data_IF_462097530137
#
_entry.id   IF_462097530137
#
_cell.length_a   1.000
_cell.length_b   1.000
_cell.length_c   1.000
_cell.angle_alpha   90.00
_cell.angle_beta   90.00
_cell.angle_gamma   90.00
#
_symmetry.space_group_name_H-M   'P 1'
#
loop_
_entity.id
_entity.type
_entity.pdbx_description
1 polymer ?
#
# COMPACT_ATOMS: atom_id res chain seq x y z
N UNK A 1 -16.56 -3.22 1.93
CA UNK A 1 -17.89 -3.56 3.37
C UNK A 1 -18.93 -3.00 1.81
N UNK A 2 -19.33 -1.94 1.27
CA UNK A 2 -20.27 -2.08 0.40
C UNK A 2 -20.57 -2.90 -1.05
N UNK A 3 -19.18 -2.91 -1.62
CA UNK A 3 -18.92 -4.43 -2.62
C UNK A 3 -19.93 -5.71 -2.27
N UNK A 4 -19.39 -6.07 -0.76
CA UNK A 4 -19.88 -7.16 -0.19
C UNK A 4 -21.19 -7.18 0.44
N UNK A 5 -21.49 -6.08 0.41
CA UNK A 5 -23.19 -6.01 0.95
C UNK A 5 -23.71 -6.08 -0.78
N UNK A 6 -23.54 -5.93 -1.56
CA UNK A 6 -23.56 -5.75 -3.21
C UNK A 6 -23.89 -7.31 -3.23
N UNK A 7 -22.49 -7.97 -3.65
CA UNK A 7 -22.73 -9.41 -3.58
C UNK A 7 -23.33 -10.32 -3.09
N UNK A 8 -23.92 -9.94 -1.66
CA UNK A 8 -24.60 -10.50 -0.67
C UNK A 8 -25.75 -10.40 -1.27
N UNK A 9 -26.31 -9.05 -1.46
CA UNK A 9 -27.85 -9.21 -1.99
C UNK A 9 -27.82 -10.09 -3.32
N UNK A 10 -27.12 -9.40 -4.52
CA UNK A 10 -27.41 -11.06 -5.52
C UNK A 10 -27.53 -12.31 -5.09
N UNK A 11 -25.94 -12.59 -4.23
CA UNK A 11 -26.84 -14.07 -3.66
C UNK A 11 -28.01 -14.69 -3.26
N UNK A 12 -28.43 -13.66 -2.15
CA UNK A 12 -29.94 -13.77 -1.73
C UNK A 12 -30.92 -13.20 -2.61
N UNK A 13 -31.18 -13.05 -3.69
CA UNK A 13 -31.60 -12.26 -5.17
C UNK A 13 -31.54 -13.77 -5.83
N UNK A 14 -31.07 -14.66 -5.43
CA UNK A 14 -30.76 -16.07 -6.41
C UNK A 14 -31.31 -16.88 -5.46
N UNK A 15 -31.28 -16.88 -4.40
CA UNK A 15 -31.55 -18.18 -3.54
C UNK A 15 -33.29 -17.56 -3.05
N UNK A 16 -34.02 -16.61 -2.93
CA UNK A 16 -35.45 -16.13 -3.16
C UNK A 16 -36.21 -15.94 -4.04
N UNK A 17 -35.52 -15.69 -4.90
CA UNK A 17 -36.22 -14.98 -6.58
C UNK A 17 -35.82 -15.99 -7.70
N UNK A 18 -36.93 -17.45 -8.03
CA UNK A 18 -36.16 -18.20 -8.85
C UNK A 18 -36.08 -17.52 -9.88
N UNK A 19 -37.06 -16.71 -10.85
CA UNK A 19 -36.85 -15.57 -11.87
C UNK A 19 -35.63 -15.49 -12.13
N UNK A 20 -35.33 -14.77 -11.31
CA UNK A 20 -34.05 -13.69 -11.33
C UNK A 20 -32.40 -14.84 -11.04
N UNK A 21 -32.78 -15.79 -10.24
CA UNK A 21 -31.76 -16.90 -10.47
C UNK A 21 -31.62 -17.60 -11.77
N UNK A 22 -32.63 -18.11 -12.83
CA UNK A 22 -32.61 -18.56 -13.94
C UNK A 22 -31.84 -17.60 -14.86
N UNK A 23 -32.40 -16.54 -15.06
CA UNK A 23 -31.99 -15.64 -15.63
C UNK A 23 -30.15 -14.99 -15.09
N UNK A 24 -29.73 -14.81 -14.04
CA UNK A 24 -28.87 -14.47 -13.01
C UNK A 24 -28.02 -15.56 -13.48
N UNK A 25 -28.27 -17.00 -13.63
CA UNK A 25 -27.04 -18.15 -13.66
C UNK A 25 -26.76 -18.31 -15.44
N UNK A 26 -27.85 -18.15 -15.69
CA UNK A 26 -28.02 -18.17 -17.38
C UNK A 26 -26.65 -17.16 -18.24
N UNK A 27 -26.81 -15.83 -17.61
CA UNK A 27 -26.58 -14.48 -17.57
C UNK A 27 -24.84 -15.35 -16.96
N UNK A 28 -24.58 -15.97 -16.12
CA UNK A 28 -23.57 -16.00 -15.15
C UNK A 28 -22.55 -16.99 -16.58
N UNK A 29 -22.84 -17.90 -16.63
CA UNK A 29 -22.81 -18.90 -17.57
C UNK A 29 -22.01 -18.69 -18.65
N UNK A 30 -22.94 -17.66 -19.72
CA UNK A 30 -22.64 -16.85 -20.75
C UNK A 30 -21.13 -15.20 -20.69
N UNK A 31 -21.62 -14.98 -19.55
CA UNK A 31 -21.16 -13.57 -19.75
C UNK A 31 -21.17 -12.86 -18.22
N UNK A 32 -20.32 -13.37 -17.26
CA UNK A 32 -20.03 -13.20 -15.83
C UNK A 32 -19.04 -11.95 -15.21
N UNK A 33 -19.59 -10.56 -16.39
CA UNK A 33 -19.22 -9.48 -16.08
C UNK A 33 -19.47 -8.56 -14.83
N UNK A 34 -20.24 -9.12 -14.40
CA UNK A 34 -21.03 -8.51 -12.60
C UNK A 34 -20.60 -8.79 -11.64
N UNK A 35 -20.58 -10.11 -11.92
CA UNK A 35 -19.29 -11.13 -10.47
C UNK A 35 -17.85 -10.71 -10.87
N UNK A 36 -17.46 -10.64 -12.46
CA UNK A 36 -15.92 -10.08 -12.53
C UNK A 36 -15.80 -8.97 -12.01
N UNK A 37 -15.96 -8.38 -12.08
CA UNK A 37 -16.33 -6.97 -11.52
C UNK A 37 -16.03 -6.79 -10.21
N UNK A 38 -17.01 -7.15 -9.48
CA UNK A 38 -17.46 -7.76 -7.86
C UNK A 38 -15.34 -8.15 -7.39
N UNK A 39 -15.33 -8.96 -7.88
CA UNK A 39 -14.14 -9.80 -7.71
C UNK A 39 -13.01 -8.66 -7.56
N UNK A 40 -12.64 -8.21 -8.89
CA UNK A 40 -11.51 -7.55 -9.11
C UNK A 40 -11.44 -6.22 -8.27
N UNK A 41 -12.69 -5.88 -7.86
CA UNK A 41 -13.07 -4.18 -6.86
C UNK A 41 -12.58 -5.19 -5.49
N UNK A 42 -13.09 -6.21 -5.20
CA UNK A 42 -12.44 -6.46 -3.70
C UNK A 42 -11.23 -6.98 -3.40
N UNK A 43 -10.29 -7.34 -4.46
CA UNK A 43 -9.02 -8.07 -4.75
C UNK A 43 -8.27 -7.05 -4.89
N UNK A 44 -8.56 -5.35 -4.64
CA UNK A 44 -8.31 -4.33 -5.62
C UNK A 44 -8.55 -3.20 -3.69
N UNK A 45 -9.29 -3.86 -3.05
CA UNK A 45 -9.44 -3.44 -1.48
C UNK A 45 -8.51 -3.95 -0.44
N UNK A 46 -8.58 -5.61 -1.19
CA UNK A 46 -7.78 -6.06 0.17
C UNK A 46 -6.17 -5.49 -0.24
N UNK A 47 -5.85 -5.10 -1.67
CA UNK A 47 -4.69 -5.06 -1.68
C UNK A 47 -4.13 -3.84 -1.20
N UNK A 48 -5.30 -2.83 -1.34
CA UNK A 48 -5.25 -1.39 -0.76
C UNK A 48 -5.30 -1.60 0.44
N UNK A 49 -5.39 -2.41 1.32
CA UNK A 49 -5.40 -2.65 2.55
C UNK A 49 -4.08 -3.12 3.19
N UNK A 50 -3.34 -4.10 2.14
CA UNK A 50 -2.03 -4.09 2.92
C UNK A 50 -1.37 -3.09 2.54
N UNK A 51 -1.39 -2.70 1.12
CA UNK A 51 -0.57 -1.20 1.39
C UNK A 51 -0.89 0.21 2.21
N UNK A 52 -1.70 0.23 2.69
CA UNK A 52 -2.17 1.14 3.63
C UNK A 52 -1.44 0.47 5.02
N UNK A 53 -2.03 -0.25 5.51
CA UNK A 53 -0.90 -0.82 6.65
C UNK A 53 0.21 -1.33 6.62
N UNK A 54 1.22 -1.50 5.47
CA UNK A 54 2.36 -1.10 5.45
C UNK A 54 2.97 0.05 4.98
N UNK A 55 2.28 0.89 5.14
CA UNK A 55 2.64 2.13 4.49
C UNK A 55 3.51 2.81 3.05
N UNK A 56 3.52 1.15 2.49
CA UNK A 56 3.92 1.63 1.21
C UNK A 56 3.07 1.98 -0.12
N UNK A 57 3.74 2.56 -1.00
CA UNK A 57 2.52 3.09 -2.41
C UNK A 57 2.10 1.79 -3.15
N UNK A 58 1.59 1.80 -3.96
CA UNK A 58 1.19 0.56 -5.02
C UNK A 58 2.51 0.62 -6.32
N UNK A 59 2.80 -0.81 -6.24
CA UNK A 59 3.55 -1.19 -7.21
C UNK A 59 2.86 -1.52 -8.59
N UNK A 60 3.58 -0.62 -9.67
CA UNK A 60 2.97 -1.43 -10.79
C UNK A 60 2.33 -2.85 -11.30
N UNK A 61 3.66 -3.66 -11.14
CA UNK A 61 3.11 -4.94 -10.90
C UNK A 61 2.04 -5.25 -10.55
N UNK A 62 1.72 -4.81 -9.60
CA UNK A 62 -0.01 -5.05 -8.50
C UNK A 62 -1.18 -5.00 -9.63
N UNK A 63 -1.21 -4.19 -10.40
CA UNK A 63 -2.40 -3.72 -11.46
C UNK A 63 -2.08 -4.72 -12.53
N UNK A 64 -1.09 -5.09 -12.82
CA UNK A 64 -0.65 -6.12 -14.00
C UNK A 64 -1.35 -7.62 -13.46
N UNK A 65 -1.32 -7.61 -12.59
CA UNK A 65 -1.79 -9.12 -11.88
C UNK A 65 -3.04 -9.56 -11.70
N UNK A 66 -3.35 -7.65 -10.99
CA UNK A 66 -5.21 -7.54 -11.40
C UNK A 66 -6.03 -7.48 -12.74
N UNK A 67 -4.93 -7.17 -13.03
CA UNK A 67 -5.57 -7.12 -15.01
C UNK A 67 -5.79 -8.55 -15.57
N UNK A 68 -4.39 -9.11 -15.75
CA UNK A 68 -4.46 -10.47 -15.70
C UNK A 68 -5.28 -11.42 -14.82
N UNK A 69 -5.72 -11.50 -14.02
CA UNK A 69 -6.95 -11.96 -13.23
C UNK A 69 -8.30 -11.54 -13.92
N UNK A 70 -8.31 -10.48 -14.05
CA UNK A 70 -9.83 -9.58 -14.83
C UNK A 70 -10.19 -10.47 -16.25
N UNK A 71 -8.63 -10.48 -16.99
CA UNK A 71 -9.04 -10.89 -18.57
C UNK A 71 -8.89 -12.86 -18.07
N UNK A 72 -8.13 -13.40 -17.65
CA UNK A 72 -8.85 -14.87 -16.85
C UNK A 72 -9.72 -15.29 -16.70
N UNK A 73 -10.93 -14.58 -15.73
CA UNK A 73 -12.34 -14.79 -15.57
C UNK A 73 -13.26 -14.32 -16.67
N UNK A 74 -12.83 -13.33 -17.29
CA UNK A 74 -13.59 -13.01 -18.87
C UNK A 74 -13.80 -14.02 -19.93
N UNK A 75 -12.41 -14.67 -20.08
CA UNK A 75 -12.37 -15.62 -21.15
C UNK A 75 -12.29 -17.05 -20.97
N UNK A 76 -12.89 -17.60 -19.67
CA UNK A 76 -13.52 -18.80 -19.19
C UNK A 76 -14.40 -19.03 -19.91
N UNK A 77 -15.69 -18.10 -20.35
CA UNK A 77 -16.91 -18.61 -21.13
C UNK A 77 -17.32 -19.08 -22.44
N UNK A 78 -15.96 -18.89 -23.12
CA UNK A 78 -15.89 -19.40 -24.14
C UNK A 78 -15.50 -20.77 -24.15
N UNK A 79 -15.46 -21.38 -22.89
CA UNK A 79 -15.46 -22.89 -22.65
C UNK A 79 -17.17 -23.54 -23.09
N UNK A 80 -17.13 -25.06 -23.24
CA UNK A 80 -17.95 -25.78 -22.48
C UNK A 80 -18.60 -25.76 -21.27
N UNK A 81 -19.77 -25.69 -21.10
CA UNK A 81 -20.40 -25.94 -20.37
C UNK A 81 -20.65 -26.66 -18.92
N UNK A 82 -19.50 -26.81 -17.84
CA UNK A 82 -19.19 -28.02 -17.14
C UNK A 82 -18.60 -27.46 -15.79
N UNK A 83 -18.80 -28.40 -14.47
CA UNK A 83 -18.49 -28.31 -13.17
C UNK A 83 -16.65 -27.15 -13.36
N UNK A 84 -16.10 -27.84 -14.30
CA UNK A 84 -14.75 -27.33 -14.69
C UNK A 84 -14.40 -25.87 -15.37
N UNK A 85 -15.64 -25.25 -16.24
CA UNK A 85 -15.84 -24.23 -16.63
C UNK A 85 -15.56 -22.94 -15.26
N UNK A 86 -16.83 -23.51 -14.16
CA UNK A 86 -17.22 -22.68 -13.16
C UNK A 86 -15.82 -22.68 -12.71
N UNK A 87 -15.40 -24.08 -12.26
CA UNK A 87 -14.29 -24.25 -10.89
C UNK A 87 -12.65 -23.16 -11.77
N UNK A 88 -12.74 -23.17 -12.91
CA UNK A 88 -11.44 -22.38 -13.21
C UNK A 88 -12.02 -20.77 -13.39
N UNK A 89 -13.39 -20.18 -13.67
CA UNK A 89 -13.45 -19.17 -13.14
C UNK A 89 -13.20 -18.72 -11.70
N UNK A 90 -13.28 -19.23 -10.45
CA UNK A 90 -13.43 -18.97 -9.52
C UNK A 90 -11.80 -19.09 -9.05
N UNK A 91 -11.12 -20.19 -9.46
CA UNK A 91 -9.49 -20.47 -9.16
C UNK A 91 -8.89 -19.19 -8.81
N UNK A 92 -8.54 -18.30 -10.18
CA UNK A 92 -7.61 -17.51 -9.68
C UNK A 92 -7.91 -16.26 -8.58
N UNK A 93 -9.13 -15.75 -8.34
CA UNK A 93 -9.05 -15.38 -7.26
C UNK A 93 -9.14 -15.85 -5.94
N UNK A 94 -9.49 -17.21 -5.80
CA UNK A 94 -9.03 -17.96 -4.65
C UNK A 94 -7.11 -17.82 -4.48
N UNK A 95 -6.71 -17.91 -5.82
CA UNK A 95 -4.94 -18.03 -5.82
C UNK A 95 -4.50 -16.96 -5.24
N UNK A 96 -5.45 -15.79 -5.93
CA UNK A 96 -5.06 -14.69 -5.60
C UNK A 96 -5.00 -13.82 -4.25
N UNK A 97 -5.78 -13.93 -3.02
CA UNK A 97 -6.21 -14.09 -1.80
C UNK A 97 -5.14 -14.83 -1.45
N UNK A 98 -4.97 -16.06 -1.44
CA UNK A 98 -3.30 -16.64 -1.11
C UNK A 98 -2.42 -15.74 -1.38
N UNK A 99 -2.15 -15.59 -2.39
CA UNK A 99 -1.21 -14.46 -2.79
C UNK A 99 -1.06 -12.87 -2.01
N UNK A 100 -1.99 -12.45 -2.25
CA UNK A 100 -2.23 -11.72 -0.85
C UNK A 100 -1.89 -11.92 0.46
N UNK A 101 -2.08 -12.99 0.64
CA UNK A 101 -1.90 -13.62 2.24
C UNK A 101 -0.01 -13.21 2.23
N UNK A 102 0.30 -14.11 1.14
CA UNK A 102 1.70 -14.23 1.21
C UNK A 102 2.92 -13.21 0.88
N UNK A 103 1.62 -12.52 0.43
CA UNK A 103 2.38 -10.74 0.10
C UNK A 103 2.48 -9.74 1.60
N UNK A 104 1.47 -9.85 2.18
CA UNK A 104 1.56 -9.38 3.57
C UNK A 104 2.26 -9.73 4.28
N UNK A 105 2.46 -10.92 4.63
CA UNK A 105 4.29 -11.06 5.63
C UNK A 105 5.11 -11.47 4.86
N UNK A 106 5.32 -11.37 3.60
CA UNK A 106 6.34 -10.79 3.20
C UNK A 106 7.06 -9.32 3.47
N UNK A 107 5.71 -8.40 3.66
CA UNK A 107 6.21 -7.04 3.92
C UNK A 107 6.55 -7.06 5.15
N UNK A 108 6.33 -7.77 6.19
CA UNK A 108 7.05 -7.90 7.52
C UNK A 108 8.39 -8.02 7.33
N UNK A 109 8.84 -8.48 6.36
CA UNK A 109 10.61 -8.47 6.28
C UNK A 109 11.44 -7.15 5.70
N UNK A 110 10.44 -6.37 5.44
CA UNK A 110 10.96 -5.17 4.88
C UNK A 110 10.76 -3.65 5.68
N UNK A 111 11.69 -3.77 6.45
CA UNK A 111 12.09 -2.40 7.12
C UNK A 111 11.91 -0.91 6.52
N UNK A 112 12.03 -0.13 7.08
CA UNK A 112 11.34 0.62 8.67
C UNK A 112 9.66 0.00 8.68
N UNK A 113 9.25 -1.10 9.49
CA UNK A 113 7.68 -1.34 9.79
C UNK A 113 7.59 -1.15 11.19
N UNK A 114 6.02 -0.38 11.56
CA UNK A 114 6.08 -0.40 12.89
C UNK A 114 5.73 -1.72 13.63
N UNK A 115 5.86 -1.44 14.59
CA UNK A 115 5.22 -3.14 15.66
C UNK A 115 4.04 -3.59 15.42
N UNK A 116 3.21 -2.20 15.48
CA UNK A 116 1.65 -2.49 15.41
C UNK A 116 1.29 -2.84 13.90
N UNK A 117 1.86 -2.53 12.90
CA UNK A 117 1.70 -2.83 11.42
C UNK A 117 2.12 -4.50 11.56
N UNK A 118 3.48 -4.60 11.84
CA UNK A 118 3.90 -6.11 11.74
C UNK A 118 2.94 -7.00 12.46
N UNK A 119 2.51 -6.66 13.53
CA UNK A 119 1.04 -7.38 14.14
C UNK A 119 -0.33 -7.52 12.76
N UNK A 120 -0.66 -6.49 12.62
CA UNK A 120 -1.71 -6.86 11.81
C UNK A 120 -1.70 -7.52 10.37
N UNK A 121 -0.60 -7.27 10.18
CA UNK A 121 -0.24 -7.71 8.59
C UNK A 121 0.08 -9.72 9.13
N UNK A 122 0.48 -9.93 9.85
CA UNK A 122 0.81 -10.72 10.26
C UNK A 122 -0.90 -11.82 10.55
N UNK A 123 -1.72 -11.07 11.05
CA UNK A 123 -2.90 -11.45 11.23
C UNK A 123 -3.70 -11.51 9.88
N UNK A 124 -3.81 -10.53 9.07
CA UNK A 124 -4.13 -10.37 7.80
C UNK A 124 -3.46 -11.28 6.75
N UNK A 125 -2.37 -11.27 7.01
CA UNK A 125 -1.58 -12.57 6.00
C UNK A 125 -1.77 -14.20 6.19
N UNK A 126 -1.80 -14.40 8.11
CA UNK A 126 -2.37 -15.86 7.77
C UNK A 126 -3.75 -16.05 7.35
N UNK A 127 -4.47 -15.40 8.43
CA UNK A 127 -6.12 -15.51 8.05
C UNK A 127 -6.37 -15.34 6.61
N UNK A 128 -5.53 -14.55 5.34
CA UNK A 128 -6.00 -14.77 4.16
C UNK A 128 -5.26 -16.29 3.60
N UNK A 129 -4.31 -16.49 3.92
CA UNK A 129 -3.90 -17.95 3.49
C UNK A 129 -4.65 -18.74 4.07
N UNK A 130 -5.31 -19.41 4.93
CA UNK A 130 -6.21 -20.28 5.61
C UNK A 130 -7.46 -20.16 5.41
N UNK A 131 -8.14 -18.68 5.27
CA UNK A 131 -9.20 -18.83 4.32
C UNK A 131 -9.19 -19.32 2.80
N UNK A 132 -8.51 -18.61 2.33
CA UNK A 132 -8.18 -19.19 0.42
C UNK A 132 -8.28 -20.34 0.19
N UNK A 133 -7.62 -21.24 1.35
CA UNK A 133 -7.50 -22.85 1.12
C UNK A 133 -9.02 -23.29 1.62
N UNK A 134 -9.16 -22.37 2.52
CA UNK A 134 -10.74 -23.09 2.98
C UNK A 134 -12.00 -23.27 2.23
N UNK A 135 -11.78 -21.54 1.65
CA UNK A 135 -12.71 -21.48 0.47
C UNK A 135 -12.39 -21.86 -1.31
N UNK A 136 -11.11 -22.45 -1.30
CA UNK A 136 -10.88 -23.11 -2.70
C UNK A 136 -11.34 -24.94 -2.10
N UNK A 137 -11.15 -25.04 -1.19
CA UNK A 137 -12.20 -26.57 -0.81
C UNK A 137 -13.55 -26.58 -0.84
N UNK A 138 -14.22 -25.43 -0.43
CA UNK A 138 -15.37 -25.00 -0.17
C UNK A 138 -15.96 -25.69 -1.12
N UNK A 139 -15.64 -24.46 -2.67
CA UNK A 139 -16.08 -24.09 -4.29
C UNK A 139 -15.71 -25.59 -4.53
N UNK A 140 -14.33 -26.45 -4.09
CA UNK A 140 -14.07 -27.57 -5.17
C UNK A 140 -15.35 -28.65 -4.65
N UNK A 141 -15.72 -28.46 -3.55
CA UNK A 141 -16.83 -29.56 -2.95
C UNK A 141 -18.21 -29.35 -3.88
N UNK A 142 -18.52 -27.91 -3.28
CA UNK A 142 -20.11 -27.52 -3.75
C UNK A 142 -20.04 -27.64 -5.68
N UNK A 143 -18.99 -27.40 -6.11
CA UNK A 143 -19.31 -27.01 -7.63
C UNK A 143 -19.25 -28.74 -8.06
N UNK A 144 -18.12 -29.21 -7.76
CA UNK A 144 -18.20 -31.04 -8.18
C UNK A 144 -19.64 -31.85 -7.58
N UNK A 145 -19.86 -31.49 -6.56
CA UNK A 145 -20.96 -32.54 -5.71
C UNK A 145 -22.19 -32.34 -5.39
N UNK A 146 -22.60 -30.74 -5.38
CA UNK A 146 -24.03 -30.34 -4.62
C UNK A 146 -24.97 -29.70 -6.62
N UNK A 147 -23.84 -29.00 -7.11
CA UNK A 147 -23.89 -27.98 -8.30
C UNK A 147 -24.84 -28.81 -9.42
N UNK A 148 -25.40 -28.15 -10.27
CA UNK A 148 -25.99 -29.17 -11.59
C UNK A 148 -25.97 -28.30 -12.81
N UNK A 149 -25.51 -28.47 -13.66
CA UNK A 149 -24.86 -28.01 -14.89
C UNK A 149 -25.15 -28.38 -16.31
N UNK A 150 -26.41 -28.84 -16.58
CA UNK A 150 -27.26 -29.82 -17.51
C UNK A 150 -27.31 -28.28 -18.33
N UNK A 151 -27.43 -28.35 -19.78
CA UNK A 151 -28.08 -27.31 -20.73
C UNK A 151 -29.52 -26.95 -20.47
N UNK A 152 -30.22 -27.79 -19.98
CA UNK A 152 -31.64 -27.96 -19.79
C UNK A 152 -31.94 -26.74 -18.05
N UNK A 153 -31.30 -27.35 -17.22
CA UNK A 153 -31.09 -26.43 -15.96
C UNK A 153 -30.23 -26.79 -15.32
N UNK A 154 -29.76 -25.08 -14.87
CA UNK A 154 -28.88 -24.55 -14.26
C UNK A 154 -29.10 -24.39 -12.88
N UNK A 155 -28.29 -25.29 -11.78
CA UNK A 155 -28.57 -24.72 -10.39
C UNK A 155 -27.73 -24.51 -10.21
N UNK A 156 -26.88 -23.52 -9.92
CA UNK A 156 -25.71 -23.09 -9.08
C UNK A 156 -25.68 -22.54 -7.25
N UNK A 157 -25.07 -22.64 -6.52
CA UNK A 157 -25.31 -22.02 -5.37
C UNK A 157 -24.46 -21.19 -5.35
N UNK A 158 -24.34 -19.90 -5.47
CA UNK A 158 -23.37 -18.73 -5.47
C UNK A 158 -23.24 -18.58 -3.74
N UNK A 159 -23.47 -19.10 -2.61
CA UNK A 159 -23.34 -18.99 -1.50
C UNK A 159 -21.92 -19.89 -1.37
N UNK A 160 -21.14 -18.98 -0.27
CA UNK A 160 -19.65 -19.50 0.30
C UNK A 160 -19.38 -18.93 1.51
N UNK A 161 -19.96 -19.96 2.24
CA UNK A 161 -19.61 -19.72 4.16
C UNK A 161 -18.47 -19.45 4.38
N UNK A 162 -17.46 -20.01 3.81
CA UNK A 162 -15.87 -19.43 4.19
C UNK A 162 -15.44 -17.89 3.88
N UNK A 163 -16.19 -17.78 2.88
CA UNK A 163 -15.86 -16.15 1.92
C UNK A 163 -16.46 -15.11 2.91
N UNK A 164 -17.97 -15.24 3.32
CA UNK A 164 -18.66 -14.76 4.03
C UNK A 164 -18.32 -14.30 5.61
N UNK A 165 -17.39 -15.82 6.07
CA UNK A 165 -16.65 -15.58 7.06
C UNK A 165 -15.34 -14.68 7.28
N UNK A 166 -14.71 -15.27 6.50
CA UNK A 166 -13.94 -14.45 5.59
C UNK A 166 -13.95 -12.68 6.23
N UNK A 167 -14.79 -12.27 4.75
CA UNK A 167 -14.70 -11.01 4.57
C UNK A 167 -15.60 -10.62 6.09
N UNK A 168 -16.58 -11.10 6.79
CA UNK A 168 -16.61 -10.20 8.25
C UNK A 168 -15.61 -10.25 9.13
N UNK A 169 -14.87 -11.59 9.64
CA UNK A 169 -13.45 -11.08 9.78
C UNK A 169 -12.52 -9.87 9.62
N UNK A 170 -12.43 -9.94 9.07
CA UNK A 170 -11.45 -9.09 8.13
C UNK A 170 -11.99 -7.54 8.42
N UNK A 171 -13.15 -7.55 8.01
CA UNK A 171 -14.23 -6.17 8.35
C UNK A 171 -13.96 -5.63 9.84
N UNK A 172 -14.16 -6.66 10.41
CA UNK A 172 -14.22 -6.19 11.92
C UNK A 172 -12.83 -5.66 12.69
N UNK A 173 -11.88 -6.57 11.43
CA UNK A 173 -10.47 -6.02 11.74
C UNK A 173 -10.24 -4.99 11.27
N UNK A 174 -10.26 -4.84 10.10
CA UNK A 174 -9.83 -3.29 9.98
C UNK A 174 -11.41 -1.90 10.41
N UNK A 175 -11.78 -2.18 10.56
CA UNK A 175 -13.05 -1.34 11.57
C UNK A 175 -11.98 -1.14 13.03
N UNK A 176 -11.34 -2.12 13.63
CA UNK A 176 -10.54 -1.51 14.51
C UNK A 176 -9.20 -1.22 14.29
N UNK A 177 -8.60 -1.38 13.34
CA UNK A 177 -7.44 -0.41 13.02
C UNK A 177 -7.51 0.86 12.72
N UNK A 178 -8.61 1.04 11.98
CA UNK A 178 -8.84 2.47 11.51
C UNK A 178 -9.57 3.24 12.96
N UNK A 179 -10.47 2.84 14.00
CA UNK A 179 -10.66 3.66 14.90
C UNK A 179 -9.39 3.91 16.38
N UNK A 180 -9.00 2.56 16.56
CA UNK A 180 -7.71 2.40 17.24
C UNK A 180 -6.45 2.91 17.20
N UNK A 181 -5.79 2.26 16.13
CA UNK A 181 -4.42 2.22 16.18
C UNK A 181 -4.30 2.49 14.78
N UNK A 182 -4.77 2.81 14.03
CA UNK A 182 -4.32 4.29 12.91
C UNK A 182 -3.90 5.03 13.39
N UNK A 183 -4.47 5.93 14.00
CA UNK A 183 -3.87 7.40 14.54
C UNK A 183 -2.06 7.15 14.77
N UNK A 184 -2.23 6.38 15.85
CA UNK A 184 -1.21 5.47 16.26
C UNK A 184 0.30 4.95 15.04
N UNK A 185 -0.06 4.35 14.05
CA UNK A 185 0.64 4.15 13.33
C UNK A 185 1.01 5.15 12.18
N UNK A 186 0.12 6.16 12.11
CA UNK A 186 0.43 7.67 11.50
C UNK A 186 1.53 8.37 12.52
N UNK A 187 1.45 8.52 13.60
CA UNK A 187 2.51 9.24 14.32
C UNK A 187 3.80 8.60 14.87
N UNK A 188 3.87 6.84 14.64
CA UNK A 188 4.69 6.18 14.48
C UNK A 188 5.73 6.40 13.30
N UNK A 189 5.02 6.86 12.04
CA UNK A 189 5.69 6.65 10.96
C UNK A 189 6.29 8.78 10.68
N UNK A 190 5.52 9.41 11.58
CA UNK A 190 5.95 10.99 11.23
C UNK A 190 6.74 10.89 12.14
N UNK A 191 6.88 10.56 13.34
CA UNK A 191 8.29 10.43 14.08
C UNK A 191 9.52 9.33 13.93
N UNK A 192 9.12 8.11 12.97
CA UNK A 192 10.18 7.58 12.60
C UNK A 192 10.81 8.33 11.28
N UNK A 193 9.97 9.31 10.08
CA UNK A 193 10.38 10.47 9.26
C UNK A 193 11.39 11.66 10.06
N UNK A 194 11.07 12.09 11.30
CA UNK A 194 11.44 12.86 12.14
C UNK A 194 12.81 12.63 12.55
N UNK A 195 13.16 11.10 12.97
CA UNK A 195 14.11 10.31 13.12
C UNK A 195 14.92 10.36 12.08
N UNK A 196 14.51 9.82 10.82
CA UNK A 196 15.24 9.51 9.56
C UNK A 196 16.17 11.16 9.27
N UNK A 197 15.20 12.12 9.16
CA UNK A 197 15.78 13.76 9.45
C UNK A 197 16.03 14.22 10.48
N UNK A 198 16.57 13.93 11.56
CA UNK A 198 17.41 14.38 12.53
C UNK A 198 18.80 13.20 12.57
N UNK A 199 18.86 11.75 11.84
CA UNK A 199 20.25 11.35 11.51
C UNK A 199 20.90 12.26 10.41
N UNK A 200 20.60 12.52 9.90
CA UNK A 200 21.14 13.73 8.71
C UNK A 200 21.44 15.03 9.46
N UNK A 201 21.76 15.55 10.31
CA UNK A 201 22.86 16.81 11.14
C UNK A 201 23.82 15.94 10.08
N UNK A 202 24.37 16.38 8.67
CA UNK A 202 25.35 15.90 8.17
C UNK A 202 26.51 15.78 9.18
N UNK A 203 27.15 14.93 9.38
CA UNK A 203 28.28 14.63 10.28
C UNK A 203 29.46 15.81 10.06
N UNK A 204 29.33 16.15 9.16
CA UNK A 204 30.15 16.90 8.35
C UNK A 204 29.85 18.53 8.22
N UNK A 205 28.77 18.74 8.79
CA UNK A 205 28.01 20.26 8.71
C UNK A 205 28.78 21.12 10.18
N UNK A 206 28.95 20.25 11.29
CA UNK A 206 30.00 21.06 12.18
C UNK A 206 31.24 21.20 11.75
N UNK A 207 31.99 20.05 10.91
CA UNK A 207 33.27 20.52 10.55
C UNK A 207 33.40 21.41 9.92
N UNK A 208 32.63 21.47 8.78
CA UNK A 208 32.49 22.32 7.78
C UNK A 208 32.55 24.30 8.17
N UNK A 209 31.33 24.20 9.55
CA UNK A 209 31.39 25.79 10.01
C UNK A 209 32.51 26.02 10.96
N UNK A 210 33.14 25.12 11.70
CA UNK A 210 34.67 25.19 12.17
C UNK A 210 35.56 25.55 11.35
N UNK A 211 35.53 24.96 10.23
CA UNK A 211 36.71 25.19 9.23
C UNK A 211 36.44 26.85 8.91
N UNK A 212 35.58 27.24 8.85
CA UNK A 212 35.04 28.98 8.12
C UNK A 212 34.69 29.57 9.10
N UNK A 213 34.76 29.31 10.35
CA UNK A 213 34.47 29.72 11.91
C UNK A 213 33.42 30.34 11.44
N UNK A 214 32.31 29.88 11.24
CA UNK A 214 30.86 30.24 11.47
C UNK A 214 30.27 30.27 12.82
N UNK A 215 29.85 32.00 12.88
CA UNK A 215 29.11 31.99 14.17
C UNK A 215 27.75 30.97 14.37
N UNK A 216 27.13 30.73 15.26
CA UNK A 216 26.07 29.74 15.61
C UNK A 216 24.56 30.12 15.00
N UNK A 217 24.41 31.69 14.99
CA UNK A 217 23.34 31.91 13.86
C UNK A 217 24.01 31.56 12.48
N UNK A 218 25.18 31.77 12.16
CA UNK A 218 25.21 31.63 10.67
C UNK A 218 25.40 29.82 10.35
N UNK A 219 25.48 29.30 11.36
CA UNK A 219 25.21 28.10 11.40
C UNK A 219 24.17 27.34 10.85
N UNK A 220 22.88 28.08 11.72
CA UNK A 220 21.60 27.64 11.78
C UNK A 220 21.06 28.14 10.39
N UNK A 221 21.71 29.33 9.78
CA UNK A 221 21.14 29.93 8.80
C UNK A 221 21.64 29.13 7.63
N UNK A 222 23.09 28.78 7.97
CA UNK A 222 23.53 27.73 6.63
C UNK A 222 22.67 26.36 6.44
N UNK A 223 22.37 25.54 7.40
CA UNK A 223 21.49 24.15 7.14
C UNK A 223 20.34 24.47 6.33
N UNK A 224 19.82 25.62 6.84
CA UNK A 224 18.14 25.88 6.06
C UNK A 224 18.84 26.02 4.94
N UNK A 225 19.73 26.73 4.65
CA UNK A 225 20.26 27.10 3.09
C UNK A 225 20.82 25.68 2.29
N UNK A 226 21.46 24.74 2.87
CA UNK A 226 21.44 23.34 2.38
C UNK A 226 20.47 22.71 2.05
N UNK A 227 19.47 23.21 2.79
CA UNK A 227 17.86 22.20 2.54
C UNK A 227 17.37 22.96 1.42
N UNK A 228 18.03 23.86 1.02
CA UNK A 228 16.97 24.74 -0.48
C UNK A 228 16.03 25.69 -0.14
N UNK A 229 15.86 26.08 0.90
CA UNK A 229 14.88 26.82 1.72
C UNK A 229 15.33 28.07 1.35
N UNK A 230 13.97 28.85 1.57
CA UNK A 230 13.96 30.55 0.50
C UNK A 230 14.41 31.67 1.71
N UNK A 231 14.89 32.74 1.78
CA UNK A 231 15.11 33.66 2.67
C UNK A 231 13.81 33.39 3.74
N UNK A 232 12.71 33.68 2.86
CA UNK A 232 11.43 33.67 3.58
C UNK A 232 11.22 32.61 4.88
N UNK A 233 11.66 31.28 3.80
CA UNK A 233 11.56 30.17 4.79
C UNK A 233 12.15 30.16 6.24
N UNK A 234 13.37 30.60 5.69
CA UNK A 234 14.42 30.82 6.19
C UNK A 234 14.43 31.83 7.97
N UNK A 235 13.86 33.02 7.18
CA UNK A 235 13.06 34.10 7.95
C UNK A 235 12.52 33.60 9.54
N UNK A 236 10.90 32.65 8.63
CA UNK A 236 10.08 32.19 8.98
C UNK A 236 10.53 31.07 10.36
N UNK A 237 11.25 30.24 9.90
CA UNK A 237 11.79 29.31 11.02
C UNK A 237 12.67 29.48 12.10
N UNK A 238 13.74 30.38 11.59
CA UNK A 238 14.31 31.07 12.83
C UNK A 238 13.80 32.47 13.67
N UNK A 239 12.11 32.37 13.19
CA UNK A 239 11.52 33.61 13.85
C UNK A 239 12.78 34.94 13.51
N UNK A 240 13.05 34.98 12.64
CA UNK A 240 14.13 36.27 11.93
C UNK A 240 13.41 37.54 10.78
N UNK A 241 13.75 38.73 11.27
CA UNK A 241 13.53 39.21 10.15
C UNK A 241 14.06 39.14 8.23
N UNK A 242 13.61 39.10 7.43
CA UNK A 242 14.04 39.05 5.85
C UNK A 242 15.34 39.33 5.66
N UNK A 243 15.83 41.01 6.37
CA UNK A 243 16.42 41.93 6.35
C UNK A 243 17.91 41.20 7.55
N UNK A 244 17.66 40.43 8.48
CA UNK A 244 18.42 39.91 9.53
C UNK A 244 18.59 38.64 8.19
N UNK A 245 18.29 37.24 8.13
CA UNK A 245 18.52 36.64 6.94
C UNK A 245 19.54 36.64 5.93
N UNK A 246 18.97 38.19 5.24
CA UNK A 246 19.76 38.48 4.08
C UNK A 246 21.13 38.94 4.63
N UNK A 247 21.33 39.59 5.99
CA UNK A 247 23.14 39.66 6.60
C UNK A 247 23.98 38.60 7.07
N UNK A 248 23.13 37.55 7.49
CA UNK A 248 23.70 36.37 8.24
C UNK A 248 24.20 35.85 6.38
N UNK A 249 23.39 35.73 5.80
CA UNK A 249 23.62 34.62 4.01
C UNK A 249 24.86 35.45 3.93
N UNK A 250 24.88 37.42 3.65
CA UNK A 250 25.85 37.46 3.29
C UNK A 250 27.66 37.80 4.00
N UNK A 251 27.14 37.07 5.19
CA UNK A 251 28.36 36.70 6.35
C UNK A 251 29.14 35.94 5.74
N UNK A 252 28.03 34.48 5.24
CA UNK A 252 28.23 32.88 5.21
C UNK A 252 28.97 33.01 3.52
N UNK A 253 28.40 34.33 2.96
CA UNK A 253 28.94 34.18 1.12
C UNK A 253 30.63 34.63 1.45
N UNK A 254 30.71 36.01 2.48
CA UNK A 254 32.32 36.51 3.12
C UNK A 254 32.97 35.48 3.48
N UNK A 255 32.77 34.69 4.72
CA UNK A 255 33.34 33.66 5.34
C UNK A 255 33.97 32.19 4.07
N UNK A 256 32.44 32.24 3.71
CA UNK A 256 33.19 30.79 2.37
C UNK A 256 33.67 31.48 0.80
N UNK A 257 34.26 32.72 1.29
CA UNK A 257 34.85 33.56 -0.10
C UNK A 257 33.69 32.75 -1.69
N UNK A 258 32.62 33.10 -1.59
CA UNK A 258 31.75 32.87 -2.45
C UNK A 258 30.87 33.81 -2.83
N UNK A 259 30.25 33.93 -3.93
CA UNK A 259 29.66 35.40 -4.62
C UNK A 259 28.36 34.81 -4.96
N UNK A 260 28.33 33.28 -5.00
CA UNK A 260 26.36 33.04 -5.27
C UNK A 260 26.30 31.90 -4.39
N UNK A 261 24.49 31.82 -4.34
CA UNK A 261 23.86 30.72 -3.58
C UNK A 261 24.47 29.33 -3.92
N UNK A 262 24.43 29.29 -5.02
CA UNK A 262 24.97 27.65 -6.05
C UNK A 262 26.44 27.31 -5.47
N UNK A 263 27.38 28.46 -5.17
CA UNK A 263 28.43 28.02 -4.98
C UNK A 263 28.66 27.57 -3.56
N UNK A 264 27.61 27.76 -2.54
CA UNK A 264 27.72 27.33 -1.15
C UNK A 264 27.74 25.68 -0.97
N UNK A 265 26.60 25.50 -1.58
CA UNK A 265 26.65 23.78 -2.12
C UNK A 265 27.68 23.25 -2.46
N UNK A 266 28.23 23.72 -3.89
CA UNK A 266 29.54 23.29 -4.28
C UNK A 266 30.40 23.30 -3.12
N UNK A 267 31.18 24.39 -2.38
CA UNK A 267 31.90 24.56 -1.56
C UNK A 267 31.67 23.67 -0.59
N UNK A 268 30.23 23.05 -0.05
CA UNK A 268 29.58 22.34 1.24
C UNK A 268 29.83 20.74 0.14
N UNK A 269 29.91 20.64 -0.87
CA UNK A 269 30.12 19.14 -1.47
C UNK A 269 31.80 18.87 -1.22
N UNK A 270 32.32 19.43 -1.83
CA UNK A 270 34.04 19.64 -1.99
C UNK A 270 34.37 19.14 -0.88
N UNK A 271 33.80 20.23 0.44
CA UNK A 271 34.29 19.48 1.95
C UNK A 271 34.13 18.23 1.86
N UNK A 272 33.16 17.74 1.88
CA UNK A 272 32.46 16.47 2.39
C UNK A 272 33.37 15.14 1.82
N UNK A 273 33.67 15.53 0.11
CA UNK A 273 34.79 14.81 -0.33
C UNK A 273 35.86 14.28 0.13
N UNK A 274 36.85 15.77 0.92
CA UNK A 274 38.04 15.96 1.55
C UNK A 274 38.19 14.85 2.38
N UNK A 275 36.77 15.09 3.43
CA UNK A 275 36.68 14.97 4.54
C UNK A 275 36.43 12.98 4.49
N UNK A 276 35.77 12.57 3.43
CA UNK A 276 35.48 11.74 3.27
C UNK A 276 36.90 10.38 2.94
N UNK A 277 37.49 10.79 1.96
CA UNK A 277 39.02 10.40 1.60
C UNK A 277 39.55 10.11 3.06
N UNK A 278 39.56 11.67 3.62
CA UNK A 278 40.92 11.61 4.85
C UNK A 278 40.29 10.27 6.15
N UNK A 279 39.29 9.65 5.94
CA UNK A 279 38.87 8.90 6.74
C UNK A 279 38.75 7.30 6.46
N UNK A 280 39.05 7.63 4.74
CA UNK A 280 39.16 6.13 4.17
C UNK A 280 40.48 5.70 4.03
N UNK A 281 41.60 5.91 4.45
CA UNK A 281 43.47 5.88 4.77
C UNK A 281 43.46 6.05 5.95
#
# INVERSE_FOLDING_TARGET
MVIFICDNVIVYMTEFINSFATEYNQTFMTAPFLKTIIFICCNFAYLAIINTISGRPFKNYQFVWLFLIGLWMLAIPFSQNSALKVWLYYLPNQLFLIYLGCYALYQLRIDPLSALAKKYLRFIGWLSIGFGVAILSEDTFVIFNIDQYSDIVFKINNRNVSEDIYTIILSIAIIYFCNRDFPLSVLEKDAAKLEENQSDEPVLLAPFCDAYQLTQREREVLSLLLECKTNQDIANELFLSIGTVKTHIHNIFVKLEVNKRAEVFVSYQLFSQQQAEHLAR
#
